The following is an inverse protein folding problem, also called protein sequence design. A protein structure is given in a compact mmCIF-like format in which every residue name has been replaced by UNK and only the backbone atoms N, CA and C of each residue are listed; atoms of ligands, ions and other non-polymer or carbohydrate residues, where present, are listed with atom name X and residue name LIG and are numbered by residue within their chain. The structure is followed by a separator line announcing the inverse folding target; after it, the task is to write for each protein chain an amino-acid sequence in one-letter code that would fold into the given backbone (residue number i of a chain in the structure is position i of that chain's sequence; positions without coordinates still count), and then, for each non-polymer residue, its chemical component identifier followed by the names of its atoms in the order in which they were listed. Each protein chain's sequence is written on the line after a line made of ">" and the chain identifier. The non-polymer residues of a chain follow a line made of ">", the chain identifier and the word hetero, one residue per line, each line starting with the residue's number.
data_IF_533045976263
#
_entry.id   IF_533045976263
#
_cell.length_a   1.000
_cell.length_b   1.000
_cell.length_c   1.000
_cell.angle_alpha   90.00
_cell.angle_beta   90.00
_cell.angle_gamma   90.00
#
_symmetry.space_group_name_H-M   'P 1'
#
loop_
_entity.id
_entity.type
_entity.pdbx_description
1 polymer ?
#
# COMPACT_ATOMS: atom_id res chain seq x y z
N UNK A 1 18.19 -15.87 -5.21
CA UNK A 1 18.23 -15.00 -6.37
C UNK A 1 17.17 -13.25 -5.90
N UNK A 2 18.01 -12.82 -7.06
CA UNK A 2 17.40 -10.91 -6.32
C UNK A 2 16.18 -10.99 -6.39
N UNK A 3 15.27 -10.14 -5.98
CA UNK A 3 13.87 -10.17 -6.39
C UNK A 3 13.98 -9.55 -7.66
N UNK A 4 12.79 -9.74 -8.46
CA UNK A 4 12.56 -8.59 -9.82
C UNK A 4 11.79 -7.63 -9.20
N UNK A 5 12.90 -5.91 -10.11
CA UNK A 5 12.19 -4.61 -9.88
C UNK A 5 10.79 -4.47 -8.89
N UNK A 6 10.14 -3.66 -8.38
CA UNK A 6 9.07 -3.59 -7.95
C UNK A 6 8.27 -2.58 -9.02
N UNK A 7 7.26 -3.20 -9.71
CA UNK A 7 6.53 -2.69 -10.55
C UNK A 7 4.94 -1.68 -10.63
N UNK A 8 5.61 -0.64 -10.50
CA UNK A 8 4.23 0.46 -9.50
C UNK A 8 3.16 0.25 -10.43
N UNK A 9 3.01 0.06 -11.56
CA UNK A 9 1.99 -0.29 -12.08
C UNK A 9 1.26 -1.42 -11.53
N UNK A 10 1.82 -2.40 -10.84
CA UNK A 10 0.58 -3.11 -9.84
C UNK A 10 0.68 -2.97 -8.89
N UNK A 11 1.45 -1.87 -8.38
CA UNK A 11 1.58 -0.96 -7.00
C UNK A 11 0.31 -0.03 -6.84
N UNK A 12 -0.67 0.75 -8.11
CA UNK A 12 -1.25 1.31 -8.30
C UNK A 12 -2.36 0.46 -8.62
N UNK A 13 -2.32 -0.37 -9.39
CA UNK A 13 -3.68 -1.52 -9.20
C UNK A 13 -3.64 -1.86 -8.01
N UNK A 14 -2.94 -2.13 -7.22
CA UNK A 14 -3.19 -2.59 -5.48
C UNK A 14 -4.12 -1.07 -4.73
N UNK A 15 -3.14 -0.28 -4.86
CA UNK A 15 -3.77 0.84 -4.35
C UNK A 15 -5.20 0.97 -4.68
N UNK A 16 -4.95 1.01 -5.92
CA UNK A 16 -6.77 1.61 -6.47
C UNK A 16 -7.84 -0.04 -5.91
N UNK A 17 -7.46 -1.13 -5.50
CA UNK A 17 -8.27 -2.25 -5.36
C UNK A 17 -8.10 -2.29 -3.73
N UNK A 18 -7.48 -1.69 -2.87
CA UNK A 18 -7.54 -1.85 -1.65
C UNK A 18 -8.45 -0.12 -1.00
N UNK A 19 -8.87 0.59 -1.96
CA UNK A 19 -10.05 2.14 -2.17
C UNK A 19 -8.56 2.68 -1.02
N UNK A 20 -7.19 3.08 -1.32
CA UNK A 20 -6.97 4.15 -0.90
C UNK A 20 -6.61 5.36 -2.07
N UNK A 21 -6.14 6.61 -1.38
CA UNK A 21 -6.02 7.06 -2.07
C UNK A 21 -4.54 7.61 -2.11
N UNK A 22 -3.55 8.27 -3.55
CA UNK A 22 -2.09 8.28 -3.69
C UNK A 22 -1.71 8.80 -2.25
N UNK A 23 -1.98 9.64 -1.35
CA UNK A 23 -1.68 10.48 -0.40
C UNK A 23 -1.36 9.23 0.67
N UNK A 24 -2.73 8.62 0.82
CA UNK A 24 -2.57 7.54 1.89
C UNK A 24 -1.80 6.10 1.47
N UNK A 25 -1.39 6.44 0.18
CA UNK A 25 -0.15 5.05 0.04
C UNK A 25 0.75 5.63 0.27
N UNK A 26 1.01 6.61 0.06
CA UNK A 26 2.38 7.46 0.45
C UNK A 26 2.72 7.68 1.85
N UNK A 27 1.82 7.67 2.65
CA UNK A 27 1.17 7.38 4.10
C UNK A 27 1.77 6.22 4.76
N UNK A 28 1.54 4.97 4.28
CA UNK A 28 1.47 3.82 4.42
C UNK A 28 2.71 3.30 4.11
N UNK A 29 3.64 3.73 2.86
CA UNK A 29 5.12 3.47 2.42
C UNK A 29 5.88 3.93 2.99
N UNK A 30 5.20 5.50 4.18
CA UNK A 30 5.90 6.17 4.97
C UNK A 30 7.20 7.43 4.23
N UNK A 31 6.53 8.04 2.89
CA UNK A 31 7.24 8.30 2.20
C UNK A 31 6.34 9.52 1.89
N UNK A 32 6.67 11.30 1.23
CA UNK A 32 5.80 11.81 0.65
C UNK A 32 4.92 11.59 -0.47
N UNK A 33 4.21 12.45 -0.60
CA UNK A 33 3.26 12.13 -2.04
C UNK A 33 4.09 12.34 -2.88
N UNK A 34 4.78 13.45 -3.36
CA UNK A 34 6.01 13.71 -4.15
C UNK A 34 6.83 12.56 -4.25
N UNK A 35 7.49 11.77 -3.50
CA UNK A 35 7.97 10.66 -3.97
C UNK A 35 7.22 9.70 -4.26
N UNK A 36 6.55 9.53 -3.89
CA UNK A 36 5.99 8.03 -4.29
C UNK A 36 5.15 8.22 -5.29
N UNK A 37 4.66 9.58 -6.22
CA UNK A 37 4.36 9.76 -7.30
C UNK A 37 5.46 9.88 -8.52
N UNK A 38 6.68 9.95 -7.89
CA UNK A 38 8.12 10.11 -8.56
C UNK A 38 8.17 8.60 -8.68
N UNK A 39 7.78 7.67 -8.02
CA UNK A 39 7.95 6.14 -8.11
C UNK A 39 7.03 5.92 -9.22
N UNK A 40 6.00 6.41 -9.24
CA UNK A 40 4.81 6.12 -10.11
C UNK A 40 5.07 6.03 -11.69
N UNK A 41 5.78 7.53 -11.72
CA UNK A 41 6.40 7.96 -13.15
C UNK A 41 7.41 6.98 -13.60
N UNK A 42 7.96 6.30 -12.61
CA UNK A 42 9.45 5.85 -13.28
C UNK A 42 10.78 6.02 -12.66
N UNK A 43 10.82 7.00 -11.51
CA UNK A 43 11.66 7.40 -10.63
C UNK A 43 12.30 6.52 -10.31
N UNK A 44 13.95 6.05 -9.83
CA UNK A 44 13.96 4.79 -9.39
C UNK A 44 14.14 4.77 -7.96
N UNK A 45 14.07 3.50 -7.13
CA UNK A 45 13.81 3.68 -5.75
C UNK A 45 14.63 3.20 -5.03
N UNK A 46 15.27 3.80 -3.82
CA UNK A 46 16.27 3.44 -3.45
C UNK A 46 16.51 2.12 -2.60
N UNK A 47 17.68 1.37 -2.41
CA UNK A 47 17.45 0.15 -1.83
C UNK A 47 16.75 -0.03 -0.87
N UNK A 48 16.79 1.07 0.23
CA UNK A 48 16.30 0.71 2.23
C UNK A 48 15.35 1.58 1.96
N UNK A 49 14.35 1.87 0.97
CA UNK A 49 13.08 2.34 0.51
C UNK A 49 12.46 1.21 -0.29
N UNK A 50 13.50 0.45 -1.35
CA UNK A 50 12.47 -0.72 -2.01
C UNK A 50 12.53 -1.75 -0.79
N UNK A 51 13.44 -2.31 0.39
CA UNK A 51 13.15 -3.26 1.40
C UNK A 51 12.21 -3.12 2.02
N UNK A 52 11.45 -2.00 2.29
CA UNK A 52 10.84 -1.50 3.38
C UNK A 52 9.05 -1.23 2.30
N UNK A 53 9.50 -0.85 1.50
CA UNK A 53 8.15 -1.13 0.34
C UNK A 53 7.31 -2.32 0.28
N UNK A 54 8.69 -3.50 -0.09
CA UNK A 54 8.23 -4.44 -0.36
C UNK A 54 7.57 -5.84 0.71
N UNK A 55 7.88 -5.00 2.48
CA UNK A 55 7.32 -6.15 3.27
C UNK A 55 5.91 -4.75 3.78
N UNK A 56 5.73 -4.08 3.62
CA UNK A 56 4.44 -3.29 3.73
C UNK A 56 3.79 -3.91 2.39
N UNK A 57 3.95 -3.74 1.49
CA UNK A 57 2.81 -4.61 0.58
C UNK A 57 2.44 -5.95 0.21
N UNK A 58 3.57 -6.48 1.28
CA UNK A 58 3.25 -7.83 1.50
C UNK A 58 2.01 -8.17 2.40
N UNK A 59 2.37 -7.03 3.68
CA UNK A 59 1.54 -6.89 4.66
C UNK A 59 0.04 -6.65 3.82
N UNK A 60 0.13 -5.59 3.11
CA UNK A 60 -1.23 -5.57 2.38
C UNK A 60 -2.09 -6.24 1.63
N UNK A 61 -1.12 -7.17 0.94
CA UNK A 61 -1.59 -8.17 0.05
C UNK A 61 -2.51 -9.30 1.08
N UNK A 62 -1.49 -9.66 2.35
CA UNK A 62 -2.35 -10.42 3.46
C UNK A 62 -3.48 -9.83 4.04
N UNK A 63 -3.63 -9.06 4.33
CA UNK A 63 -4.84 -7.85 4.74
C UNK A 63 -5.85 -8.21 3.59
N UNK A 64 -5.60 -7.88 2.32
CA UNK A 64 -6.40 -8.54 0.99
C UNK A 64 -7.27 -9.75 0.79
N UNK A 65 -6.18 -10.72 1.38
CA UNK A 65 -6.24 -12.22 1.49
C UNK A 65 -7.40 -12.37 2.42
N UNK A 66 -6.89 -12.18 3.96
CA UNK A 66 -7.45 -13.11 4.75
C UNK A 66 -8.25 -11.91 5.03
N UNK A 67 -8.75 -11.26 5.41
CA UNK A 67 -9.71 -10.48 5.76
C UNK A 67 -10.67 -9.93 4.68
N UNK A 68 -10.31 -10.22 3.54
CA UNK A 68 -11.66 -9.95 2.31
C UNK A 68 -11.91 -8.68 2.14
N UNK A 69 -10.67 -8.20 2.01
CA UNK A 69 -10.40 -6.78 2.12
C UNK A 69 -10.74 -6.10 0.30
N UNK A 70 -11.49 -5.40 -0.02
CA UNK A 70 -12.66 -4.51 1.26
C UNK A 70 -13.82 -5.11 1.40
N UNK A 71 -14.19 -4.96 2.25
CA UNK A 71 -15.61 -5.81 2.38
C UNK A 71 -16.54 -4.79 2.12
N UNK A 72 -17.83 -5.12 2.75
CA UNK A 72 -19.21 -4.27 2.37
C UNK A 72 -18.80 -3.24 3.28
N UNK A 73 -18.75 -3.68 4.47
CA UNK A 73 -18.50 -2.56 5.31
C UNK A 73 -17.57 -1.53 5.71
N UNK A 74 -16.23 -1.68 4.64
CA UNK A 74 -14.98 -1.25 4.67
C UNK A 74 -15.23 -0.18 3.32
N UNK A 75 -16.19 -0.64 1.96
CA UNK A 75 -16.29 0.01 1.18
C UNK A 75 -17.24 1.56 1.52
N UNK A 76 -18.25 0.75 2.65
CA UNK A 76 -19.09 1.89 2.80
C UNK A 76 -18.44 2.90 4.40
N UNK A 77 -17.34 2.79 4.36
CA UNK A 77 -16.64 4.10 5.57
C UNK A 77 -16.12 4.93 4.79
N UNK A 78 -16.08 5.98 5.32
CA UNK A 78 -15.52 7.62 5.26
C UNK A 78 -14.26 6.68 4.56
N UNK A 79 -13.56 7.62 3.49
CA UNK A 79 -12.22 7.19 3.31
C UNK A 79 -10.79 7.09 4.27
N UNK A 80 -11.04 8.43 5.38
CA UNK A 80 -10.45 8.47 6.72
C UNK A 80 -10.25 7.23 7.63
N UNK A 81 -11.40 7.13 8.06
CA UNK A 81 -11.83 5.74 8.86
C UNK A 81 -11.40 4.60 7.99
N UNK A 82 -11.84 4.09 6.95
CA UNK A 82 -10.99 3.10 6.08
C UNK A 82 -9.44 2.74 6.17
N UNK A 83 -8.97 4.05 5.83
CA UNK A 83 -7.46 4.12 6.08
C UNK A 83 -6.76 3.42 7.93
N UNK A 84 -7.61 4.31 8.40
CA UNK A 84 -7.41 3.90 9.75
C UNK A 84 -7.13 2.96 10.45
N UNK A 85 -8.67 1.91 9.80
CA UNK A 85 -9.03 0.42 9.94
C UNK A 85 -7.84 -0.62 9.00
N UNK A 86 -7.32 0.15 7.69
CA UNK A 86 -6.55 -1.01 7.82
C UNK A 86 -4.64 -1.05 8.18
N UNK A 87 -4.30 0.08 8.58
CA UNK A 87 -3.46 0.24 9.48
C UNK A 87 -3.69 -0.57 10.32
N UNK A 88 -4.76 -0.25 11.16
CA UNK A 88 -4.95 -1.38 12.69
C UNK A 88 -4.61 -2.71 12.21
N UNK A 89 -5.58 -3.31 11.26
CA UNK A 89 -5.38 -4.67 10.25
C UNK A 89 -3.86 -5.32 10.34
N UNK A 90 -3.20 -4.31 9.48
CA UNK A 90 -1.72 -4.97 9.13
C UNK A 90 -0.63 -4.73 10.41
N UNK A 91 -1.58 -3.57 11.88
CA UNK A 91 -0.48 -3.94 12.69
C UNK A 91 -1.01 -5.40 13.52
N UNK A 92 -2.02 -5.94 13.73
CA UNK A 92 -2.48 -7.11 13.86
C UNK A 92 -1.78 -8.28 13.47
N UNK A 93 -1.23 -8.49 12.70
CA UNK A 93 -0.56 -9.50 11.87
C UNK A 93 1.17 -9.78 12.32
N UNK A 94 1.73 -8.65 13.09
CA UNK A 94 3.17 -8.06 13.60
C UNK A 94 3.58 -9.84 14.87
#
# INVERSE_FOLDING_TARGET
>A
MPNAPLNFDNVEALRKHMLLTATQMAKMLTVSRVTYGGWVKGKPIRKGNDSRVRVILRKMMGVMTEQEWPSPDVIAMPSAQRFDTLVELMKEDE
#
